data_IF_012092649629
#
_entry.id   IF_012092649629
#
_cell.length_a   1.000
_cell.length_b   1.000
_cell.length_c   1.000
_cell.angle_alpha   90.00
_cell.angle_beta   90.00
_cell.angle_gamma   90.00
#
_symmetry.space_group_name_H-M   'P 1'
#
loop_
_entity.id
_entity.type
_entity.pdbx_description
1 polymer ?
#
# COMPACT_ATOMS: atom_id res chain seq x y z
N UNK A 1 -1.49 -14.42 9.90
CA UNK A 1 -2.09 -13.71 9.00
C UNK A 1 -1.96 -13.70 7.59
N UNK A 2 -3.27 -13.74 7.14
CA UNK A 2 -2.84 -13.93 5.50
C UNK A 2 -3.00 -12.49 4.92
N UNK A 3 -2.40 -12.13 3.73
CA UNK A 3 -2.88 -11.11 2.90
C UNK A 3 -4.12 -10.57 3.13
N UNK A 4 -5.21 -11.04 2.90
CA UNK A 4 -6.34 -10.98 2.64
C UNK A 4 -7.01 -10.66 4.13
N UNK A 5 -7.09 -11.04 5.03
CA UNK A 5 -7.08 -10.26 6.24
C UNK A 5 -6.73 -8.82 6.27
N UNK A 6 -5.38 -8.25 6.09
CA UNK A 6 -4.50 -7.47 6.57
C UNK A 6 -5.20 -6.24 5.00
N UNK A 7 -5.63 -7.10 3.71
CA UNK A 7 -6.12 -6.14 2.80
C UNK A 7 -7.46 -5.49 3.54
N UNK A 8 -8.19 -6.38 4.13
CA UNK A 8 -9.51 -5.98 4.05
C UNK A 8 -9.38 -4.81 5.84
N UNK A 9 -8.43 -4.91 6.27
CA UNK A 9 -8.30 -4.23 7.70
C UNK A 9 -7.80 -2.82 6.84
N UNK A 10 -7.00 -2.86 5.77
CA UNK A 10 -6.77 -1.47 4.95
C UNK A 10 -7.64 -0.71 4.39
N UNK A 11 -8.81 -1.57 3.87
CA UNK A 11 -9.75 -1.04 2.94
C UNK A 11 -10.95 -0.14 4.01
N UNK A 12 -10.93 -0.97 5.02
CA UNK A 12 -12.01 -0.80 6.01
C UNK A 12 -11.47 0.59 6.56
N UNK A 13 -10.10 0.65 6.72
CA UNK A 13 -9.22 2.15 7.49
C UNK A 13 -9.22 3.03 6.37
N UNK A 14 -9.10 2.88 4.98
CA UNK A 14 -8.93 4.00 4.12
C UNK A 14 -10.23 3.95 3.52
N UNK A 15 -11.59 3.30 3.94
CA UNK A 15 -13.10 4.15 3.41
C UNK A 15 -13.55 3.94 2.19
N UNK A 16 -13.02 2.71 1.66
CA UNK A 16 -13.17 2.21 0.18
C UNK A 16 -12.12 2.77 -0.72
N UNK A 17 -11.10 3.24 -0.51
CA UNK A 17 -10.42 3.52 -2.05
C UNK A 17 -9.24 2.70 -2.29
N UNK A 18 -9.62 1.17 -1.13
CA UNK A 18 -8.83 0.16 -2.09
C UNK A 18 -9.92 -0.22 -3.19
N UNK A 19 -9.54 -0.60 -4.43
CA UNK A 19 -10.38 -1.24 -5.17
C UNK A 19 -10.42 -2.92 -5.64
N UNK A 20 -9.07 -2.89 -6.01
CA UNK A 20 -8.56 -4.48 -5.63
C UNK A 20 -7.42 -4.58 -5.31
N UNK A 21 -6.30 -5.67 -5.09
CA UNK A 21 -5.06 -6.15 -4.93
C UNK A 21 -4.32 -7.11 -5.39
N UNK A 22 -3.17 -7.28 -5.91
CA UNK A 22 -2.57 -8.41 -6.50
C UNK A 22 -1.42 -9.01 -5.93
N UNK A 23 -0.51 -9.99 -5.59
CA UNK A 23 0.49 -10.54 -4.81
C UNK A 23 1.39 -10.04 -6.41
N UNK A 24 2.24 -9.64 -5.39
CA UNK A 24 3.83 -10.22 -6.10
C UNK A 24 4.35 -11.35 -6.12
N UNK A 25 5.32 -11.38 -7.45
CA UNK A 25 5.86 -12.61 -7.66
C UNK A 25 6.77 -13.30 -6.17
N UNK A 26 6.92 -14.68 -6.23
CA UNK A 26 7.57 -14.90 -4.87
C UNK A 26 7.01 -14.15 -3.90
N UNK A 27 6.00 -13.57 -3.52
CA UNK A 27 5.40 -13.23 -2.73
C UNK A 27 6.22 -12.14 -1.47
N UNK A 28 6.76 -11.60 -2.03
CA UNK A 28 7.58 -10.07 -1.70
C UNK A 28 6.81 -9.31 -1.47
N UNK A 29 5.89 -9.12 -1.82
CA UNK A 29 4.57 -8.27 -1.11
C UNK A 29 3.46 -8.46 -2.03
N UNK A 30 2.42 -6.87 -2.33
CA UNK A 30 0.88 -7.10 -2.85
C UNK A 30 1.50 -5.75 -3.48
N UNK A 31 0.50 -5.43 -4.81
CA UNK A 31 -0.35 -4.53 -5.01
C UNK A 31 -1.49 -3.80 -4.68
N UNK A 32 -1.58 -2.88 -4.32
CA UNK A 32 -2.62 -2.28 -4.37
C UNK A 32 -3.12 -1.08 -5.50
N UNK A 33 -4.62 -1.02 -6.20
CA UNK A 33 -5.24 -0.70 -6.79
C UNK A 33 -5.95 0.57 -6.24
N UNK A 34 -5.66 1.82 -5.94
CA UNK A 34 -6.49 2.40 -5.69
C UNK A 34 -7.81 3.20 -6.73
N UNK A 35 -8.42 3.75 -5.64
CA UNK A 35 -9.80 4.46 -6.00
C UNK A 35 -9.47 6.19 -6.34
N UNK A 36 -9.54 6.71 -7.58
CA UNK A 36 -8.83 7.78 -7.74
C UNK A 36 -8.06 7.50 -9.18
N UNK A 37 -7.56 8.63 -9.97
CA UNK A 37 -6.71 8.36 -11.50
C UNK A 37 -6.17 6.72 -11.18
N UNK A 38 -6.45 5.90 -11.31
CA UNK A 38 -5.73 4.81 -11.44
C UNK A 38 -4.32 4.60 -10.69
N UNK A 39 -4.14 4.71 -9.67
CA UNK A 39 -2.85 4.22 -8.34
C UNK A 39 -2.70 2.62 -8.55
N UNK A 40 -0.86 2.68 -8.80
CA UNK A 40 -1.14 0.94 -8.47
C UNK A 40 0.29 1.80 -7.50
N UNK A 41 -0.03 0.96 -5.70
CA UNK A 41 0.98 0.98 -4.70
C UNK A 41 1.27 0.01 -4.60
N UNK A 42 2.75 -0.18 -4.93
CA UNK A 42 3.80 -1.79 -4.90
C UNK A 42 4.42 -1.85 -3.39
N UNK A 43 3.95 -2.99 -2.42
CA UNK A 43 4.14 -2.76 -0.78
C UNK A 43 5.00 -4.07 -0.65
N UNK A 44 6.31 -3.95 -0.18
CA UNK A 44 6.91 -5.24 -0.02
C UNK A 44 6.58 -6.31 1.14
N UNK A 45 6.65 -7.45 1.65
CA UNK A 45 6.16 -8.18 2.68
C UNK A 45 6.88 -8.09 3.63
N UNK A 46 8.25 -7.28 4.05
CA UNK A 46 9.00 -6.73 5.28
C UNK A 46 7.79 -5.86 5.55
N UNK A 47 7.38 -4.22 5.31
CA UNK A 47 7.09 -3.42 5.27
C UNK A 47 5.52 -3.86 5.80
N UNK A 48 4.95 -4.79 5.53
CA UNK A 48 3.91 -5.29 6.28
C UNK A 48 3.85 -5.87 7.17
N UNK A 49 4.89 -6.74 7.54
CA UNK A 49 4.65 -7.60 8.44
C UNK A 49 5.65 -6.71 9.90
N UNK A 50 6.41 -5.77 9.95
CA UNK A 50 7.28 -4.87 10.71
C UNK A 50 6.60 -3.51 11.15
N UNK A 51 6.05 -3.08 9.97
CA UNK A 51 5.32 -1.86 10.70
C UNK A 51 4.20 -1.51 9.71
N UNK A 52 3.02 -2.27 10.19
CA UNK A 52 1.36 -2.37 9.40
C UNK A 52 0.95 -0.85 9.92
N UNK A 53 1.15 -0.26 11.02
CA UNK A 53 0.07 0.60 11.29
C UNK A 53 0.42 2.04 10.82
N UNK A 54 1.88 1.81 10.42
CA UNK A 54 2.46 3.39 10.10
C UNK A 54 2.55 3.05 8.38
N UNK A 55 2.10 1.98 7.97
CA UNK A 55 2.02 1.68 6.92
C UNK A 55 0.51 2.06 5.94
N UNK A 56 -0.35 1.89 6.78
CA UNK A 56 -1.97 2.44 7.03
C UNK A 56 -1.59 3.88 6.40
N UNK A 57 -0.67 4.80 7.71
CA UNK A 57 -0.74 5.91 7.79
C UNK A 57 0.24 6.44 6.27
N UNK A 58 1.04 6.24 5.67
CA UNK A 58 1.45 6.45 4.65
C UNK A 58 0.83 6.03 3.71
N UNK A 59 -0.17 5.16 3.40
CA UNK A 59 -0.73 5.09 2.37
C UNK A 59 -1.78 6.08 2.30
N UNK A 60 -2.41 6.47 3.11
CA UNK A 60 -3.26 7.76 3.44
C UNK A 60 -3.11 9.09 3.09
N UNK A 61 -1.52 9.31 3.42
CA UNK A 61 -1.16 10.40 3.26
C UNK A 61 -0.84 10.52 1.59
N UNK A 62 -0.24 9.30 1.04
CA UNK A 62 0.38 9.37 -0.31
C UNK A 62 -1.64 9.26 -1.02
N UNK A 63 -2.47 9.04 -0.91
CA UNK A 63 -4.33 9.15 -1.44
C UNK A 63 -3.78 10.37 -1.26
N UNK A 64 -4.08 11.32 0.12
CA UNK A 64 -4.20 12.77 -0.44
C UNK A 64 -3.51 13.59 -0.61
N UNK A 65 -2.31 13.43 -0.14
CA UNK A 65 -1.55 14.27 -1.36
C UNK A 65 -1.13 14.43 -2.33
N UNK A 66 -1.45 12.81 -3.32
CA UNK A 66 -1.43 12.94 -4.55
C UNK A 66 -2.46 12.28 -5.57
N UNK A 67 -3.56 13.51 -4.94
CA UNK A 67 -5.19 13.25 -5.95
C UNK A 67 -5.44 13.72 -7.20
N UNK A 68 -4.12 13.99 -7.68
CA UNK A 68 -3.81 14.74 -9.33
C UNK A 68 -3.36 14.01 -10.04
N UNK A 69 -2.55 12.48 -9.96
CA UNK A 69 -1.59 12.11 -10.91
C UNK A 69 -1.90 10.83 -11.24
N UNK A 70 -1.96 10.45 -12.40
CA UNK A 70 -1.75 8.99 -12.61
C UNK A 70 -0.20 8.60 -12.08
N UNK A 71 -0.46 7.35 -11.22
CA UNK A 71 1.44 6.93 -11.62
C UNK A 71 1.46 5.68 -10.16
N UNK A 72 2.86 5.29 -10.21
CA UNK A 72 3.23 4.29 -9.51
C UNK A 72 3.32 4.84 -8.22
N UNK A 73 4.00 3.97 -7.26
CA UNK A 73 4.10 3.92 -5.85
C UNK A 73 4.72 2.55 -5.52
N UNK A 74 5.94 2.48 -4.46
CA UNK A 74 6.26 1.90 -4.11
C UNK A 74 7.01 2.22 -2.81
N UNK A 75 6.18 1.20 -1.61
CA UNK A 75 6.76 1.33 -0.32
C UNK A 75 6.94 0.21 0.20
N UNK A 76 8.38 0.44 0.67
CA UNK A 76 9.53 -0.66 0.81
C UNK A 76 9.86 -0.54 2.32
N UNK A 77 10.75 -1.11 2.90
CA UNK A 77 11.31 -1.15 4.33
C UNK A 77 13.24 -0.66 3.89
N UNK A 78 13.51 0.42 4.16
CA UNK A 78 14.65 0.62 4.04
C UNK A 78 15.53 1.35 5.64
N UNK A 79 16.21 0.72 6.56
CA UNK A 79 17.06 1.34 7.24
C UNK A 79 15.75 1.17 8.56
N UNK A 80 15.36 -0.06 8.35
CA UNK A 80 14.30 0.02 9.55
C UNK A 80 13.36 1.42 9.67
N UNK A 81 12.98 1.91 8.36
CA UNK A 81 12.25 2.90 7.40
C UNK A 81 11.01 2.64 6.65
N UNK A 82 10.10 2.81 6.29
CA UNK A 82 9.05 3.05 5.32
C UNK A 82 9.49 4.73 4.34
N UNK A 83 9.77 3.65 3.71
CA UNK A 83 10.33 4.86 2.82
C UNK A 83 9.21 5.02 1.40
N UNK A 84 8.86 5.76 0.88
CA UNK A 84 7.60 5.70 -0.35
C UNK A 84 8.86 6.08 -1.92
N UNK A 85 8.88 5.15 -3.05
CA UNK A 85 9.54 6.13 -4.53
C UNK A 85 8.61 5.93 -5.45
N UNK A 86 8.37 7.11 -6.04
CA UNK A 86 7.38 7.37 -7.43
C UNK A 86 7.87 6.89 -9.00
#
# INVERSE_FOLDING_TARGET
>A
MSYGMFIDDIAHRLEEQVLAYDSLPDCQGFILYLRGRLKQVEIEAAAIYEHKERLVSVLRDLILEHTSDSGRARIFLRDGRLTVEH
#
